data_IF_224521765623
#
_entry.id   IF_224521765623
#
_cell.length_a   1.000
_cell.length_b   1.000
_cell.length_c   1.000
_cell.angle_alpha   90.00
_cell.angle_beta   90.00
_cell.angle_gamma   90.00
#
_symmetry.space_group_name_H-M   'P 1'
#
loop_
_entity.id
_entity.type
_entity.pdbx_description
1 polymer ?
#
# COMPACT_ATOMS: atom_id res chain seq x y z
N UNK A 1 11.81 45.51 -10.76
CA UNK A 1 11.10 44.60 -11.14
C UNK A 1 10.92 43.33 -10.91
N UNK A 2 9.50 42.98 -9.98
CA UNK A 2 10.02 41.52 -9.39
C UNK A 2 8.89 41.37 -10.26
N UNK A 3 9.72 39.46 -11.36
CA UNK A 3 9.08 38.68 -11.63
C UNK A 3 8.28 37.97 -10.69
N UNK A 4 6.79 38.12 -10.59
CA UNK A 4 5.98 37.19 -9.57
C UNK A 4 6.40 36.20 -10.19
N UNK A 5 6.22 34.87 -10.22
CA UNK A 5 5.61 33.65 -10.55
C UNK A 5 3.89 33.42 -9.90
N UNK A 6 3.37 33.59 -11.20
CA UNK A 6 2.24 32.71 -11.00
C UNK A 6 1.83 31.54 -11.06
N UNK A 7 1.96 30.64 -10.24
CA UNK A 7 1.77 29.38 -10.50
C UNK A 7 0.49 28.88 -11.00
N UNK A 8 0.73 28.80 -12.10
CA UNK A 8 -0.60 28.43 -13.06
C UNK A 8 -1.37 27.14 -13.06
N UNK A 9 -2.22 27.14 -11.54
CA UNK A 9 -2.55 25.96 -11.09
C UNK A 9 -4.43 25.60 -12.03
N UNK A 10 -3.44 25.16 -13.05
CA UNK A 10 -4.46 24.74 -14.17
C UNK A 10 -4.66 23.43 -13.52
N UNK A 11 -6.20 23.36 -13.10
CA UNK A 11 -6.74 22.31 -11.85
C UNK A 11 -7.43 21.43 -13.13
N UNK A 12 -6.79 20.92 -14.32
CA UNK A 12 -7.60 19.51 -14.80
C UNK A 12 -7.78 18.94 -13.65
N UNK A 13 -9.28 18.97 -14.09
CA UNK A 13 -10.03 18.10 -12.64
C UNK A 13 -9.58 16.69 -12.89
N UNK A 14 -8.93 16.55 -11.32
CA UNK A 14 -8.13 15.20 -11.12
C UNK A 14 -9.29 13.83 -11.91
N UNK A 15 -8.49 13.39 -12.33
CA UNK A 15 -9.41 12.29 -12.93
C UNK A 15 -9.92 11.49 -11.43
N UNK A 16 -10.91 11.13 -11.07
CA UNK A 16 -11.10 9.93 -10.28
C UNK A 16 -10.21 8.77 -10.08
N UNK A 17 -9.64 8.80 -9.35
CA UNK A 17 -8.62 7.32 -9.05
C UNK A 17 -9.61 6.48 -7.53
N UNK A 18 -9.50 5.41 -8.20
CA UNK A 18 -9.73 4.42 -7.41
C UNK A 18 -9.16 4.21 -6.20
N UNK A 19 -9.72 4.32 -4.85
CA UNK A 19 -8.90 4.23 -4.10
C UNK A 19 -9.31 2.24 -3.13
N UNK A 20 -8.07 1.55 -3.23
CA UNK A 20 -8.25 0.56 -2.78
C UNK A 20 -9.32 0.17 -1.03
N UNK A 21 -9.04 1.08 -0.58
CA UNK A 21 -9.62 1.14 1.16
C UNK A 21 -10.95 1.34 1.08
N UNK A 22 -11.62 1.82 -0.07
CA UNK A 22 -12.64 2.35 -0.61
C UNK A 22 -13.44 0.51 -0.23
N UNK A 23 -12.78 -0.75 -0.81
CA UNK A 23 -13.33 -2.05 -0.94
C UNK A 23 -13.62 -2.47 0.60
N UNK A 24 -12.50 -2.67 1.33
CA UNK A 24 -12.70 -2.69 2.91
C UNK A 24 -14.01 -2.11 3.88
N UNK A 25 -14.57 -1.15 3.18
CA UNK A 25 -15.68 -0.57 3.66
C UNK A 25 -16.93 -1.27 3.74
N UNK A 26 -17.61 -1.76 4.45
CA UNK A 26 -19.16 -2.45 4.12
C UNK A 26 -20.11 -1.48 3.42
N UNK A 27 -19.94 -0.46 3.52
CA UNK A 27 -21.19 0.22 2.75
C UNK A 27 -20.76 0.50 1.62
N UNK A 28 -19.06 -0.44 0.97
CA UNK A 28 -18.62 0.25 -0.19
C UNK A 28 -19.89 -0.48 -1.42
N UNK A 29 -20.11 -1.90 -1.07
CA UNK A 29 -21.14 -2.48 -1.67
C UNK A 29 -22.34 -2.45 -1.81
N UNK A 30 -23.23 -1.46 -0.99
CA UNK A 30 -24.12 -1.15 -0.88
C UNK A 30 -24.51 -0.27 -1.77
N UNK A 31 -23.44 1.28 -1.43
CA UNK A 31 -23.47 1.86 -2.64
C UNK A 31 -23.42 2.21 -4.18
N UNK A 32 -22.68 0.61 -4.22
CA UNK A 32 -22.23 0.74 -5.76
C UNK A 32 -23.79 -0.09 -6.17
N UNK A 33 -24.05 -1.00 -5.72
CA UNK A 33 -25.48 -1.41 -5.90
C UNK A 33 -26.39 -0.84 -5.94
N UNK A 34 -26.37 0.13 -5.24
CA UNK A 34 -27.61 1.20 -5.60
C UNK A 34 -27.55 2.31 -6.57
N UNK A 35 -26.15 2.77 -6.55
CA UNK A 35 -26.47 3.68 -7.97
C UNK A 35 -26.05 2.83 -9.05
N UNK A 36 -25.86 1.74 -9.28
CA UNK A 36 -25.61 0.59 -10.37
C UNK A 36 -27.15 0.32 -10.90
N UNK A 37 -27.91 0.64 -10.56
CA UNK A 37 -29.66 0.62 -10.83
C UNK A 37 -29.76 2.24 -11.73
N UNK A 38 -29.17 1.88 -13.28
CA UNK A 38 -29.72 2.72 -14.23
C UNK A 38 -30.95 2.03 -14.90
N UNK A 39 -32.00 2.51 -15.14
CA UNK A 39 -33.36 2.05 -15.67
C UNK A 39 -33.34 2.73 -16.91
N UNK A 40 -32.42 3.51 -17.46
CA UNK A 40 -32.90 4.57 -18.48
C UNK A 40 -32.67 3.99 -19.70
N UNK A 41 -33.13 4.14 -20.78
CA UNK A 41 -33.46 3.84 -22.41
C UNK A 41 -32.05 3.98 -23.27
N UNK A 42 -31.56 3.02 -23.88
CA UNK A 42 -30.69 3.44 -24.93
C UNK A 42 -29.94 1.53 -25.00
N UNK A 43 -28.76 1.51 -25.60
CA UNK A 43 -28.34 0.13 -25.83
C UNK A 43 -27.13 0.04 -24.78
N UNK A 44 -27.71 -1.69 -24.69
CA UNK A 44 -26.88 -2.08 -23.63
C UNK A 44 -25.29 -1.53 -23.46
N UNK A 45 -24.37 -0.87 -24.00
CA UNK A 45 -23.19 0.37 -23.67
C UNK A 45 -23.41 1.23 -23.14
N UNK A 46 -24.41 1.71 -23.58
CA UNK A 46 -24.71 3.28 -22.55
C UNK A 46 -25.73 3.21 -21.51
N UNK A 47 -26.30 2.36 -21.16
CA UNK A 47 -26.13 1.94 -19.90
C UNK A 47 -25.33 1.42 -19.01
N UNK A 48 -24.13 0.54 -19.33
CA UNK A 48 -23.32 0.29 -18.66
C UNK A 48 -22.34 1.76 -18.22
N UNK A 49 -21.93 2.40 -19.37
CA UNK A 49 -21.39 3.84 -19.56
C UNK A 49 -21.93 4.54 -18.69
N UNK A 50 -23.33 4.68 -18.61
CA UNK A 50 -24.02 5.79 -17.53
C UNK A 50 -24.22 5.38 -16.00
N UNK A 51 -24.11 3.91 -16.06
CA UNK A 51 -24.09 3.29 -14.79
C UNK A 51 -22.69 3.54 -13.71
N UNK A 52 -21.62 3.55 -14.71
CA UNK A 52 -20.18 4.13 -14.17
C UNK A 52 -19.86 5.00 -13.65
N UNK A 53 -20.70 5.94 -14.64
CA UNK A 53 -20.65 7.61 -14.16
C UNK A 53 -21.38 7.80 -13.26
N UNK A 54 -22.63 7.64 -12.71
CA UNK A 54 -22.88 7.27 -11.24
C UNK A 54 -22.42 6.98 -10.27
N UNK A 55 -21.66 5.45 -10.41
CA UNK A 55 -20.82 5.08 -9.05
C UNK A 55 -19.59 6.27 -8.91
N UNK A 56 -19.15 6.95 -10.11
CA UNK A 56 -17.93 7.95 -10.01
C UNK A 56 -18.26 8.97 -8.68
N UNK A 57 -19.21 9.78 -9.17
CA UNK A 57 -19.60 11.22 -7.67
C UNK A 57 -19.94 10.36 -6.29
N UNK A 58 -20.42 8.80 -6.14
CA UNK A 58 -21.03 8.18 -4.74
C UNK A 58 -19.53 7.44 -4.21
N UNK A 59 -18.39 7.29 -5.17
CA UNK A 59 -17.57 6.56 -4.23
C UNK A 59 -16.69 7.84 -4.11
N UNK A 60 -16.58 9.10 -4.88
CA UNK A 60 -15.89 10.70 -4.38
C UNK A 60 -16.68 10.37 -2.90
N UNK A 61 -18.14 10.86 -3.20
CA UNK A 61 -19.02 11.13 -1.77
C UNK A 61 -18.55 10.21 -0.66
N UNK A 62 -18.47 9.16 -1.15
CA UNK A 62 -18.04 8.16 0.02
C UNK A 62 -16.37 8.37 0.83
N UNK A 63 -15.85 8.47 0.01
CA UNK A 63 -14.39 8.77 0.18
C UNK A 63 -14.22 10.11 1.07
N UNK A 64 -14.92 11.41 0.70
CA UNK A 64 -14.98 12.64 1.17
C UNK A 64 -15.68 12.00 2.49
N UNK A 65 -16.24 11.72 3.12
CA UNK A 65 -17.29 11.27 4.02
C UNK A 65 -16.57 10.38 5.37
N UNK A 66 -15.88 9.50 4.55
CA UNK A 66 -15.54 8.52 5.84
C UNK A 66 -13.67 8.39 5.95
N UNK A 67 -12.98 8.93 4.81
CA UNK A 67 -11.78 8.68 4.58
C UNK A 67 -10.83 9.59 4.13
N UNK A 68 -11.54 11.19 4.14
CA UNK A 68 -10.75 12.44 3.92
C UNK A 68 -10.06 12.82 4.80
N UNK A 69 -10.29 12.27 6.81
CA UNK A 69 -9.62 12.82 7.77
C UNK A 69 -8.63 11.51 8.64
N UNK A 70 -8.67 10.22 7.32
CA UNK A 70 -8.34 8.87 8.13
C UNK A 70 -6.82 8.86 8.78
N UNK A 71 -5.72 9.84 8.99
CA UNK A 71 -4.90 9.89 9.78
C UNK A 71 -5.25 10.44 10.98
N UNK A 72 -6.77 11.27 10.63
CA UNK A 72 -7.23 12.10 11.98
C UNK A 72 -7.57 10.66 13.01
N UNK A 73 -8.65 10.25 11.92
CA UNK A 73 -9.43 8.97 12.93
C UNK A 73 -8.54 7.69 13.35
N UNK A 74 -7.55 7.40 12.84
CA UNK A 74 -6.58 6.63 13.45
C UNK A 74 -5.67 7.20 14.50
N UNK A 75 -5.39 8.35 14.42
CA UNK A 75 -4.88 8.86 15.52
C UNK A 75 -6.44 9.17 16.44
N UNK A 76 -7.37 9.30 16.32
CA UNK A 76 -8.47 9.75 17.15
C UNK A 76 -8.64 8.15 18.20
N UNK A 77 -8.83 6.94 17.22
CA UNK A 77 -8.87 5.81 17.78
C UNK A 77 -8.20 4.96 18.27
N UNK A 78 -7.08 5.37 18.08
CA UNK A 78 -5.41 5.00 18.93
C UNK A 78 -5.46 5.64 20.30
N UNK A 79 -6.09 6.89 20.33
CA UNK A 79 -5.75 7.88 21.33
C UNK A 79 -6.87 7.00 22.32
N UNK A 80 -8.13 7.28 22.11
CA UNK A 80 -9.27 6.17 22.63
C UNK A 80 -8.90 5.10 23.39
N UNK A 81 -8.27 3.90 22.42
CA UNK A 81 -7.56 2.38 23.02
C UNK A 81 -6.54 3.10 23.51
N UNK A 82 -5.88 3.99 24.31
CA UNK A 82 -4.75 3.97 25.22
C UNK A 82 -5.53 4.72 25.96
N UNK A 83 -6.40 5.73 26.02
CA UNK A 83 -6.93 5.47 27.69
C UNK A 83 -7.43 4.61 27.66
N UNK A 84 -8.32 3.59 27.16
CA UNK A 84 -9.21 2.75 27.66
C UNK A 84 -7.92 1.70 28.22
N UNK A 85 -6.94 1.40 27.88
CA UNK A 85 -6.01 0.40 28.36
C UNK A 85 -5.19 1.10 29.18
N UNK A 86 -4.91 2.57 29.27
CA UNK A 86 -4.66 3.25 30.64
C UNK A 86 -5.67 2.60 32.04
N UNK A 87 -7.19 3.19 31.64
CA UNK A 87 -7.84 2.71 32.67
C UNK A 87 -8.20 1.52 33.32
N UNK A 88 -7.70 0.61 32.25
CA UNK A 88 -7.34 -1.22 32.52
C UNK A 88 -6.64 -1.44 33.57
N UNK A 89 -5.17 -0.46 33.50
CA UNK A 89 -4.06 -0.58 34.08
C UNK A 89 -4.07 -0.52 35.44
N UNK A 90 -5.20 0.72 35.53
CA UNK A 90 -5.48 0.98 36.86
C UNK A 90 -6.69 -0.02 37.62
N UNK A 91 -7.85 -0.45 36.87
CA UNK A 91 -8.89 -1.97 36.98
C UNK A 91 -8.30 -2.83 36.50
N UNK A 92 -7.79 -3.76 36.31
CA UNK A 92 -7.57 -4.87 35.87
C UNK A 92 -8.53 -5.87 35.74
N UNK A 93 -9.13 -5.78 37.02
CA UNK A 93 -10.46 -7.05 36.66
C UNK A 93 -11.89 -6.43 36.54
N UNK A 94 -11.78 -5.36 35.55
CA UNK A 94 -13.38 -4.83 35.69
C UNK A 94 -13.31 -5.20 34.12
N UNK A 95 -14.60 -6.13 33.96
CA UNK A 95 -15.18 -6.91 32.81
C UNK A 95 -15.31 -6.23 31.99
N UNK A 96 -16.31 -5.33 32.50
CA UNK A 96 -16.60 -4.01 31.79
C UNK A 96 -15.76 -3.33 30.97
N UNK A 97 -14.79 -2.85 31.47
CA UNK A 97 -13.33 -2.12 30.71
C UNK A 97 -12.94 -3.18 29.46
N UNK A 98 -12.54 -4.31 30.09
CA UNK A 98 -12.31 -5.50 28.99
C UNK A 98 -13.00 -5.74 27.49
N UNK A 99 -14.22 -5.17 27.82
CA UNK A 99 -15.75 -5.31 26.61
C UNK A 99 -15.20 -3.76 25.44
N UNK A 100 -15.09 -3.15 26.62
CA UNK A 100 -14.75 -1.88 25.59
C UNK A 100 -13.50 -1.78 24.98
N UNK A 101 -12.89 -2.23 25.65
CA UNK A 101 -11.08 -2.42 25.05
C UNK A 101 -11.20 -2.91 23.83
N UNK A 102 -11.76 -4.16 23.96
CA UNK A 102 -11.81 -4.92 23.04
C UNK A 102 -12.69 -4.48 21.59
N UNK A 103 -13.83 -3.97 22.08
CA UNK A 103 -14.34 -2.96 20.72
C UNK A 103 -13.93 -1.66 20.53
N UNK A 104 -13.04 -1.34 21.01
CA UNK A 104 -12.29 0.21 20.77
C UNK A 104 -10.80 -0.59 19.77
N UNK A 105 -10.33 -1.36 20.29
CA UNK A 105 -9.69 -1.85 19.99
C UNK A 105 -9.39 -2.77 18.25
N UNK A 106 -10.73 -3.36 18.30
CA UNK A 106 -11.43 -3.38 16.40
C UNK A 106 -11.84 -2.12 16.17
N UNK A 107 -12.37 -1.16 16.46
CA UNK A 107 -11.90 -0.16 15.82
C UNK A 107 -10.91 0.66 15.08
N UNK A 108 -10.37 0.49 16.33
CA UNK A 108 -8.90 0.71 15.86
C UNK A 108 -8.23 0.09 14.20
N UNK A 109 -8.61 -1.31 14.67
CA UNK A 109 -7.63 -1.76 13.50
C UNK A 109 -8.16 -1.75 12.39
N UNK A 110 -9.65 -1.89 12.19
CA UNK A 110 -10.27 -1.36 11.00
C UNK A 110 -9.64 -0.18 10.29
N UNK A 111 -10.15 1.16 11.08
CA UNK A 111 -9.16 2.32 10.67
C UNK A 111 -7.75 2.21 9.73
N UNK A 112 -7.00 1.54 11.34
CA UNK A 112 -5.54 1.74 10.73
C UNK A 112 -5.65 0.81 9.60
N UNK A 113 -6.05 -0.26 9.22
CA UNK A 113 -5.97 -1.41 7.59
C UNK A 113 -6.25 -0.41 6.68
N UNK A 114 -7.17 0.14 6.84
CA UNK A 114 -7.76 1.22 5.81
C UNK A 114 -6.87 2.41 5.51
N UNK A 115 -6.02 3.12 6.80
CA UNK A 115 -5.09 4.14 6.79
C UNK A 115 -3.86 3.63 5.76
N UNK A 116 -3.46 2.20 6.51
CA UNK A 116 -2.06 1.58 5.84
C UNK A 116 -2.43 1.33 3.80
N UNK A 117 -3.55 0.91 4.11
CA UNK A 117 -4.12 1.00 2.33
C UNK A 117 -3.83 1.67 1.42
N UNK A 118 -4.36 3.02 2.23
CA UNK A 118 -4.59 4.53 1.41
C UNK A 118 -3.14 4.98 1.52
N UNK A 119 -2.07 4.76 2.20
CA UNK A 119 -0.71 5.20 2.27
C UNK A 119 0.03 4.64 1.20
N UNK A 120 -0.28 3.00 1.41
CA UNK A 120 0.59 2.09 0.33
C UNK A 120 0.10 2.49 -1.18
N UNK A 121 -1.44 2.60 -1.08
CA UNK A 121 -1.74 3.37 -2.41
C UNK A 121 -1.30 4.97 -2.79
N UNK A 122 -1.18 5.52 -1.95
CA UNK A 122 -0.55 7.14 -2.63
C UNK A 122 1.23 7.00 -2.20
N UNK A 123 2.22 5.83 -1.70
CA UNK A 123 3.33 6.26 -1.79
C UNK A 123 3.72 5.78 -3.39
N UNK A 124 2.91 4.70 -3.84
CA UNK A 124 2.95 4.11 -5.02
C UNK A 124 3.20 5.10 -5.98
N UNK A 125 1.71 5.54 -6.09
CA UNK A 125 1.39 6.81 -7.01
C UNK A 125 2.48 8.00 -6.56
N UNK A 126 2.91 8.57 -5.85
CA UNK A 126 4.14 9.36 -5.80
C UNK A 126 5.54 8.63 -5.74
N UNK A 127 5.66 7.45 -5.79
CA UNK A 127 7.00 6.65 -6.56
C UNK A 127 6.95 7.33 -8.47
N UNK A 128 5.61 6.87 -8.78
CA UNK A 128 5.38 6.71 -10.22
C UNK A 128 5.18 8.42 -10.70
N UNK A 129 4.79 9.10 -10.00
CA UNK A 129 5.07 10.75 -10.24
C UNK A 129 6.70 11.19 -9.75
N UNK A 130 7.41 10.99 -9.30
CA UNK A 130 8.71 10.96 -9.03
C UNK A 130 9.50 10.53 -9.55
N UNK A 131 9.67 9.04 -9.97
CA UNK A 131 10.05 8.21 -11.03
C UNK A 131 10.15 8.76 -12.18
N UNK A 132 8.81 9.77 -12.73
CA UNK A 132 8.80 10.20 -14.37
C UNK A 132 9.64 11.41 -14.50
N UNK A 133 9.99 12.09 -12.98
CA UNK A 133 10.25 13.16 -12.58
C UNK A 133 12.05 13.40 -12.37
N UNK A 134 12.89 12.39 -12.75
CA UNK A 134 14.37 12.60 -12.68
C UNK A 134 14.77 12.69 -11.43
N UNK A 135 14.18 12.98 -9.98
CA UNK A 135 14.41 13.21 -9.33
C UNK A 135 15.00 13.43 -8.47
N UNK A 136 15.91 14.60 -7.41
CA UNK A 136 16.88 13.79 -6.35
C UNK A 136 16.78 12.54 -5.63
N UNK A 137 15.42 12.59 -5.13
CA UNK A 137 14.33 11.91 -4.40
C UNK A 137 14.54 10.32 -5.00
N UNK A 138 14.52 10.23 -6.47
CA UNK A 138 14.02 9.36 -7.39
C UNK A 138 15.27 8.60 -7.38
N UNK A 139 16.69 8.86 -7.31
CA UNK A 139 17.96 8.85 -7.33
C UNK A 139 18.38 8.08 -6.57
N UNK A 140 18.33 8.55 -5.49
CA UNK A 140 19.04 8.24 -3.95
C UNK A 140 18.08 6.94 -3.75
N UNK A 141 16.97 7.01 -4.05
CA UNK A 141 16.00 5.78 -3.66
C UNK A 141 16.58 4.69 -4.06
N UNK A 142 16.68 4.99 -6.11
CA UNK A 142 17.51 3.67 -6.53
C UNK A 142 18.66 3.37 -5.54
N UNK A 143 19.38 4.69 -5.50
CA UNK A 143 21.13 3.95 -4.73
C UNK A 143 20.83 2.92 -3.55
N UNK A 144 19.96 3.41 -2.84
CA UNK A 144 19.67 2.75 -1.71
C UNK A 144 18.87 1.27 -1.90
N UNK A 145 18.10 1.06 -2.84
CA UNK A 145 17.72 -0.21 -3.41
C UNK A 145 19.09 -1.07 -4.15
N UNK A 146 19.91 -0.30 -4.61
CA UNK A 146 20.95 -1.21 -5.48
C UNK A 146 21.90 -1.34 -3.94
N UNK A 147 22.09 -0.57 -3.09
CA UNK A 147 22.41 -1.07 -2.19
C UNK A 147 22.75 -2.10 -0.95
N UNK A 148 21.02 -1.72 -0.89
CA UNK A 148 20.16 -3.24 -0.51
C UNK A 148 20.21 -4.33 -1.02
N UNK A 149 20.33 -4.40 -2.67
CA UNK A 149 20.16 -5.83 -2.65
C UNK A 149 21.69 -5.94 -3.47
N UNK A 150 22.11 -5.09 -2.46
CA UNK A 150 24.05 -5.78 -3.08
C UNK A 150 24.38 -7.15 -2.08
N UNK A 151 24.14 -8.27 -3.12
CA UNK A 151 24.64 -9.33 -2.51
C UNK A 151 26.67 -9.05 -2.02
N UNK A 152 26.50 -9.09 -0.67
CA UNK A 152 27.63 -9.06 0.13
C UNK A 152 28.81 -10.27 0.15
N UNK A 153 28.02 -11.43 0.05
CA UNK A 153 28.90 -12.34 0.54
C UNK A 153 27.75 -13.27 -0.39
N UNK A 154 28.75 -14.29 -0.51
CA UNK A 154 27.72 -16.05 -1.03
C UNK A 154 28.76 -17.26 -0.33
N UNK A 155 28.28 -18.18 -0.23
CA UNK A 155 28.58 -19.40 0.15
C UNK A 155 28.50 -20.26 -1.25
N UNK A 156 30.43 -20.94 -1.64
CA UNK A 156 29.89 -21.78 -2.91
C UNK A 156 29.70 -23.42 -2.02
N UNK A 157 29.27 -24.40 -3.26
CA UNK A 157 29.45 -25.73 -2.66
C UNK A 157 30.54 -26.70 -1.84
N UNK A 158 31.32 -25.83 -1.96
CA UNK A 158 32.09 -26.08 -1.16
C UNK A 158 32.62 -25.54 0.21
N UNK A 159 31.72 -25.00 0.51
CA UNK A 159 31.61 -24.10 1.60
C UNK A 159 32.42 -23.11 2.04
N UNK A 160 32.79 -22.82 1.11
CA UNK A 160 33.73 -21.32 0.87
C UNK A 160 32.98 -20.24 0.96
N UNK A 161 33.24 -19.37 1.33
CA UNK A 161 32.80 -17.68 1.48
C UNK A 161 33.31 -16.87 0.68
N UNK A 162 32.42 -16.10 -0.10
CA UNK A 162 33.04 -15.17 -1.14
C UNK A 162 32.77 -14.06 -0.70
N UNK A 163 33.50 -12.68 0.01
CA UNK A 163 32.94 -11.49 -0.20
C UNK A 163 33.25 -10.38 -0.92
N UNK A 164 34.25 -11.01 -1.81
CA UNK A 164 34.64 -9.96 -3.22
C UNK A 164 33.85 -10.28 -4.08
N UNK A 165 33.25 -9.20 -4.63
CA UNK A 165 32.63 -9.20 -6.11
C UNK A 165 33.08 -10.41 -7.14
N UNK A 166 34.21 -9.98 -7.44
CA UNK A 166 34.67 -10.81 -8.73
C UNK A 166 34.65 -12.11 -7.97
N UNK A 167 34.96 -12.43 -7.05
CA UNK A 167 35.02 -13.81 -6.60
C UNK A 167 33.27 -14.47 -6.22
N UNK A 168 32.52 -13.77 -6.14
CA UNK A 168 31.08 -13.79 -6.14
C UNK A 168 30.24 -14.37 -7.17
N UNK A 169 30.76 -12.85 -8.60
CA UNK A 169 30.40 -13.71 -10.06
C UNK A 169 31.11 -14.97 -10.46
N UNK A 170 32.30 -14.80 -10.13
CA UNK A 170 33.08 -16.31 -10.29
C UNK A 170 32.36 -17.40 -10.08
N UNK A 171 31.87 -17.87 -8.64
CA UNK A 171 31.17 -18.60 -8.25
C UNK A 171 29.38 -18.58 -8.45
N UNK A 172 28.78 -17.48 -9.17
CA UNK A 172 27.85 -17.78 -9.64
C UNK A 172 27.87 -18.69 -11.09
N UNK A 173 28.90 -17.71 -11.72
CA UNK A 173 29.29 -18.82 -12.80
C UNK A 173 29.19 -20.09 -13.14
N UNK A 174 30.09 -20.21 -11.96
CA UNK A 174 30.71 -21.73 -11.92
C UNK A 174 29.48 -22.34 -11.30
N UNK A 175 28.75 -22.03 -10.83
CA UNK A 175 27.47 -22.54 -10.27
C UNK A 175 26.24 -23.01 -11.33
N UNK A 176 26.01 -21.50 -12.27
CA UNK A 176 25.25 -22.01 -13.26
C UNK A 176 25.74 -22.54 -13.93
N UNK A 177 27.04 -22.51 -14.23
CA UNK A 177 27.65 -23.77 -15.86
C UNK A 177 27.54 -25.01 -15.30
N UNK A 178 27.86 -25.36 -13.93
CA UNK A 178 27.35 -26.53 -13.32
C UNK A 178 26.14 -26.96 -13.03
N UNK A 179 24.83 -25.88 -12.99
CA UNK A 179 23.98 -26.52 -13.11
C UNK A 179 23.09 -26.95 -14.33
N UNK A 180 23.56 -26.02 -15.52
CA UNK A 180 23.17 -26.40 -17.04
C UNK A 180 23.29 -27.00 -17.98
N UNK A 181 25.01 -27.36 -17.03
CA UNK A 181 25.79 -28.47 -18.25
C UNK A 181 25.25 -29.77 -18.00
N UNK A 182 25.06 -29.55 -16.48
CA UNK A 182 24.63 -30.78 -16.04
C UNK A 182 23.03 -31.19 -15.82
N UNK A 183 22.43 -31.91 -16.44
CA UNK A 183 21.34 -32.31 -16.59
C UNK A 183 20.41 -32.98 -15.68
N UNK A 184 20.08 -32.50 -14.67
CA UNK A 184 19.54 -32.46 -13.71
C UNK A 184 20.02 -33.70 -12.59
N UNK A 185 20.99 -33.00 -11.81
CA UNK A 185 21.17 -33.99 -10.68
C UNK A 185 21.14 -33.15 -9.19
N UNK A 186 19.67 -33.22 -8.73
CA UNK A 186 19.62 -32.14 -7.73
C UNK A 186 20.42 -33.51 -6.49
N UNK A 187 21.34 -32.67 -6.20
CA UNK A 187 22.29 -33.21 -4.96
C UNK A 187 21.53 -32.60 -3.93
N UNK A 188 20.69 -33.21 -2.84
CA UNK A 188 20.30 -33.25 -1.67
C UNK A 188 21.13 -33.25 -0.87
N UNK A 189 21.91 -31.96 -0.17
CA UNK A 189 22.47 -32.19 1.02
C UNK A 189 21.51 -32.21 2.31
N UNK A 190 21.41 -33.17 2.42
CA UNK A 190 21.02 -33.17 4.55
C UNK A 190 22.25 -33.33 5.03
N UNK A 191 22.40 -32.68 6.06
CA UNK A 191 22.89 -31.85 6.98
C UNK A 191 22.84 -30.61 7.71
#
# INVERSE_FOLDING_TARGET
MIIQWTTNDNRRGHSFKFLDHLTLDSEFLDTVQHLWRYEGEGCAMFRFMRSLEQIKPGLIDLNQRKYRDIDLKERQARDKLDVIQGMLQDDPMNTHLHKIEKEARKEHYEVYQAAVVFLKQKSKQEWLCEGDLNTKFFHQTIRIRRYRNRILRIQDTNGRVHTNQDQIVQAFEEYYKCLLSDGGKAVVHEG
#
